data_IF_053949127725
#
_entry.id   IF_053949127725
#
_cell.length_a   1.000
_cell.length_b   1.000
_cell.length_c   1.000
_cell.angle_alpha   90.00
_cell.angle_beta   90.00
_cell.angle_gamma   90.00
#
_symmetry.space_group_name_H-M   'P 1'
#
loop_
_entity.id
_entity.type
_entity.pdbx_description
1 polymer ?
#
# COMPACT_ATOMS: atom_id res chain seq x y z
N UNK A 1 -47.34 -15.86 20.92
CA UNK A 1 -46.18 -15.81 21.37
C UNK A 1 -45.94 -16.39 22.82
N UNK A 2 -45.66 -17.22 23.07
CA UNK A 2 -45.90 -17.78 24.46
C UNK A 2 -44.64 -16.67 25.27
N UNK A 3 -44.18 -17.30 26.41
CA UNK A 3 -43.19 -16.04 27.20
C UNK A 3 -41.90 -16.70 26.66
N UNK A 4 -41.85 -18.26 26.23
CA UNK A 4 -40.59 -18.58 25.66
C UNK A 4 -40.25 -18.74 24.60
N UNK A 5 -40.70 -18.28 23.63
CA UNK A 5 -40.61 -17.73 22.86
C UNK A 5 -40.48 -16.14 22.14
N UNK A 6 -40.94 -15.27 23.04
CA UNK A 6 -40.20 -14.16 23.28
C UNK A 6 -39.20 -13.97 23.69
N UNK A 7 -38.74 -14.65 24.83
CA UNK A 7 -37.08 -14.82 24.88
C UNK A 7 -36.03 -14.83 23.79
N UNK A 8 -36.66 -16.67 23.74
CA UNK A 8 -35.87 -16.91 21.86
C UNK A 8 -36.11 -15.74 21.02
N UNK A 9 -36.45 -14.75 20.17
CA UNK A 9 -36.16 -13.68 19.89
C UNK A 9 -35.43 -12.97 20.15
N UNK A 10 -35.46 -11.95 21.24
CA UNK A 10 -34.93 -11.11 21.74
C UNK A 10 -33.58 -11.40 22.12
N UNK A 11 -32.71 -13.35 22.42
CA UNK A 11 -31.74 -13.17 22.35
C UNK A 11 -30.83 -13.37 21.14
N UNK A 12 -31.47 -14.10 20.30
CA UNK A 12 -31.33 -14.12 18.58
C UNK A 12 -31.13 -12.99 18.38
N UNK A 13 -32.23 -11.45 18.46
CA UNK A 13 -31.75 -10.69 17.89
C UNK A 13 -30.64 -10.10 18.65
N UNK A 14 -30.20 -10.06 20.30
CA UNK A 14 -29.04 -9.51 20.43
C UNK A 14 -27.70 -10.67 19.94
N UNK A 15 -27.72 -11.45 19.17
CA UNK A 15 -26.17 -12.15 18.83
C UNK A 15 -26.54 -11.56 17.73
N UNK A 16 -27.36 -11.49 16.99
CA UNK A 16 -27.04 -10.61 15.36
C UNK A 16 -26.41 -9.52 15.11
N UNK A 17 -27.08 -8.82 16.75
CA UNK A 17 -26.65 -7.16 15.90
C UNK A 17 -25.45 -7.39 16.57
N UNK A 18 -25.04 -8.12 17.66
CA UNK A 18 -23.53 -8.43 17.81
C UNK A 18 -22.51 -9.00 17.07
N UNK A 19 -23.19 -9.92 16.29
CA UNK A 19 -22.19 -10.11 14.97
C UNK A 19 -22.40 -8.79 13.42
N UNK A 20 -23.66 -8.68 14.06
CA UNK A 20 -23.49 -7.02 12.92
C UNK A 20 -22.40 -5.98 13.91
N UNK A 21 -22.41 -5.73 14.54
CA UNK A 21 -21.34 -4.56 14.97
C UNK A 21 -19.83 -5.11 14.84
N UNK A 22 -19.58 -6.33 15.03
CA UNK A 22 -18.36 -6.81 14.98
C UNK A 22 -17.95 -6.82 13.57
N UNK A 23 -18.83 -7.69 12.78
CA UNK A 23 -18.38 -7.52 11.19
C UNK A 23 -18.48 -5.96 10.62
N UNK A 24 -18.90 -5.39 10.92
CA UNK A 24 -19.00 -3.79 10.50
C UNK A 24 -17.56 -3.45 11.16
N UNK A 25 -16.94 -3.71 12.33
CA UNK A 25 -16.08 -3.14 13.31
C UNK A 25 -14.67 -3.72 12.92
N UNK A 26 -14.69 -5.20 12.14
CA UNK A 26 -13.36 -5.85 11.61
C UNK A 26 -13.23 -5.46 10.07
N UNK A 27 -14.60 -5.65 9.54
CA UNK A 27 -14.81 -4.90 8.39
C UNK A 27 -14.18 -3.70 7.39
N UNK A 28 -14.81 -2.83 8.66
CA UNK A 28 -14.79 -1.14 8.04
C UNK A 28 -13.94 -0.47 8.76
N UNK A 29 -13.17 -1.31 9.32
CA UNK A 29 -11.32 -1.14 9.05
C UNK A 29 -11.08 -0.76 8.05
N UNK A 30 -11.31 0.61 7.11
CA UNK A 30 -10.39 1.10 6.38
C UNK A 30 -9.02 0.54 6.44
N UNK A 31 -7.81 0.03 5.68
CA UNK A 31 -6.50 0.09 6.22
C UNK A 31 -6.00 1.38 7.16
N UNK A 32 -6.24 1.38 7.81
CA UNK A 32 -5.41 2.14 9.12
C UNK A 32 -4.33 2.48 8.51
N UNK A 33 -3.46 2.82 7.59
CA UNK A 33 -2.43 3.60 7.06
C UNK A 33 -1.15 3.06 7.88
N UNK A 34 -1.04 1.87 8.44
CA UNK A 34 -0.14 1.24 9.32
C UNK A 34 1.32 1.29 8.29
N UNK A 35 1.25 1.51 7.67
CA UNK A 35 1.99 2.15 6.59
C UNK A 35 3.45 2.73 6.99
N UNK A 36 4.43 2.11 7.58
CA UNK A 36 5.71 3.09 8.21
C UNK A 36 5.88 4.29 7.45
N UNK A 37 6.27 5.26 7.18
CA UNK A 37 6.96 6.35 6.48
C UNK A 37 8.49 5.75 6.51
N UNK A 38 8.61 5.93 4.91
CA UNK A 38 9.95 4.73 4.53
C UNK A 38 11.11 5.71 5.29
N UNK A 39 12.07 4.79 5.62
CA UNK A 39 13.17 5.31 6.46
C UNK A 39 14.50 4.53 6.19
N UNK A 40 15.86 5.17 5.95
CA UNK A 40 17.15 4.67 6.04
C UNK A 40 17.36 3.45 6.55
N UNK A 41 16.49 2.89 7.61
CA UNK A 41 16.37 2.40 8.67
C UNK A 41 15.37 1.22 8.51
N UNK A 42 14.49 1.10 7.57
CA UNK A 42 13.36 0.31 7.38
C UNK A 42 14.37 -1.06 7.02
N UNK A 43 13.80 -2.30 7.39
CA UNK A 43 14.00 -3.09 7.27
C UNK A 43 13.36 -4.33 5.85
N UNK A 44 14.10 -4.83 5.08
CA UNK A 44 13.31 -5.31 4.28
C UNK A 44 12.21 -6.47 4.68
N UNK A 45 11.06 -6.60 4.26
CA UNK A 45 9.84 -6.92 4.50
C UNK A 45 8.68 -5.97 4.85
N UNK A 46 9.03 -4.59 5.52
CA UNK A 46 8.11 -3.75 5.54
C UNK A 46 7.20 -3.32 4.61
N UNK A 47 5.72 -3.06 5.03
CA UNK A 47 5.35 -1.98 4.36
C UNK A 47 5.32 -0.40 4.97
N UNK A 48 5.65 0.03 3.78
CA UNK A 48 6.16 1.63 3.93
C UNK A 48 5.69 2.43 3.25
N UNK A 49 5.26 3.90 3.22
CA UNK A 49 4.63 5.00 2.72
C UNK A 49 5.98 5.40 2.47
N UNK A 50 6.44 5.58 1.08
CA UNK A 50 7.55 6.91 0.35
C UNK A 50 7.04 8.12 0.18
N UNK A 51 7.17 9.33 0.43
CA UNK A 51 6.62 10.64 -0.37
C UNK A 51 7.97 10.96 -0.71
N UNK A 52 7.93 11.70 -2.06
CA UNK A 52 9.29 12.24 -2.54
C UNK A 52 8.80 12.68 -3.88
N UNK A 53 10.24 12.93 -4.33
CA UNK A 53 10.23 13.70 -5.91
C UNK A 53 10.67 12.80 -7.24
N UNK A 54 10.21 12.41 -7.92
CA UNK A 54 10.91 11.75 -9.13
C UNK A 54 12.03 12.16 -9.79
N UNK A 55 12.97 11.88 -9.82
CA UNK A 55 14.26 12.05 -9.71
C UNK A 55 14.65 11.67 -11.35
N UNK A 56 14.64 10.59 -11.45
CA UNK A 56 15.18 9.47 -12.77
C UNK A 56 13.41 8.49 -13.28
N UNK A 57 13.60 8.17 -14.39
CA UNK A 57 12.45 6.76 -14.12
C UNK A 57 12.90 6.55 -15.70
N UNK A 58 13.01 5.07 -15.52
CA UNK A 58 13.52 4.38 -16.83
C UNK A 58 13.23 3.06 -16.59
N UNK A 59 12.49 2.55 -17.29
CA UNK A 59 12.72 0.78 -18.01
C UNK A 59 14.02 -0.21 -17.82
N UNK A 60 13.55 -1.56 -17.32
CA UNK A 60 14.51 -2.34 -17.58
C UNK A 60 15.13 -2.80 -19.08
N UNK A 61 16.12 -3.36 -19.25
CA UNK A 61 16.41 -3.92 -20.44
C UNK A 61 15.63 -4.79 -21.23
N UNK A 62 15.18 -5.90 -20.13
CA UNK A 62 15.06 -7.20 -19.91
C UNK A 62 13.30 -7.12 -19.28
N UNK A 63 12.25 -7.55 -19.37
CA UNK A 63 10.74 -7.59 -18.43
C UNK A 63 10.10 -6.45 -18.22
N UNK A 64 10.17 -5.06 -19.10
CA UNK A 64 9.49 -3.86 -18.81
C UNK A 64 9.06 -3.57 -17.54
N UNK A 65 10.09 -3.58 -16.66
CA UNK A 65 9.63 -3.31 -14.80
C UNK A 65 10.22 -1.91 -15.09
N UNK A 66 9.41 -1.10 -14.16
CA UNK A 66 10.01 0.72 -14.27
C UNK A 66 10.80 0.69 -13.08
N UNK A 67 11.80 1.61 -13.18
CA UNK A 67 12.68 1.91 -12.32
C UNK A 67 12.51 3.06 -12.45
N UNK A 68 12.59 3.73 -10.56
CA UNK A 68 12.92 5.25 -10.42
C UNK A 68 13.58 5.80 -9.52
N UNK A 69 14.30 6.52 -9.01
CA UNK A 69 14.70 7.35 -8.13
C UNK A 69 14.03 8.28 -7.68
N UNK A 70 13.59 8.23 -6.51
CA UNK A 70 13.09 9.33 -5.59
C UNK A 70 13.68 9.47 -4.87
N UNK A 71 13.58 11.12 -4.80
CA UNK A 71 14.13 11.82 -3.36
C UNK A 71 13.01 12.03 -2.42
N UNK A 72 13.32 11.68 -1.17
CA UNK A 72 12.79 11.46 -0.05
C UNK A 72 12.98 12.80 1.02
N UNK A 73 13.93 13.98 0.47
CA UNK A 73 14.14 14.76 0.89
C UNK A 73 15.78 14.57 2.29
N UNK A 74 15.57 13.32 2.79
CA UNK A 74 17.13 12.66 3.51
C UNK A 74 18.03 11.82 2.55
N UNK A 75 17.36 11.81 1.00
CA UNK A 75 18.28 10.73 0.76
C UNK A 75 17.32 10.04 -0.55
N UNK A 76 18.14 9.17 -1.48
CA UNK A 76 17.20 8.90 -2.34
C UNK A 76 16.77 7.27 -2.64
N UNK A 77 15.48 6.63 -3.06
CA UNK A 77 15.53 5.61 -2.97
C UNK A 77 15.32 4.97 -4.11
N UNK A 78 15.53 3.86 -4.69
CA UNK A 78 15.08 3.10 -5.63
C UNK A 78 13.55 2.46 -5.66
N UNK A 79 12.95 2.60 -6.11
CA UNK A 79 11.40 1.93 -6.75
C UNK A 79 11.30 1.17 -7.99
N UNK A 80 11.01 -0.05 -7.60
CA UNK A 80 10.91 -0.74 -8.15
C UNK A 80 9.76 -1.24 -8.65
N UNK A 81 8.89 -1.37 -9.99
CA UNK A 81 7.84 -1.69 -10.18
C UNK A 81 7.56 -2.84 -11.48
N UNK A 82 6.88 -3.97 -10.76
CA UNK A 82 6.79 -4.85 -11.76
C UNK A 82 6.49 -4.37 -12.84
N UNK A 83 6.24 -5.56 -14.02
CA UNK A 83 5.31 -5.05 -15.15
C UNK A 83 4.10 -5.83 -15.22
N UNK A 84 4.28 -7.10 -14.31
CA UNK A 84 2.85 -7.53 -13.50
C UNK A 84 2.11 -6.61 -12.71
N UNK A 85 2.77 -5.34 -12.59
CA UNK A 85 2.36 -4.46 -10.98
C UNK A 85 1.19 -3.45 -11.93
N UNK A 86 1.70 -3.44 -13.42
CA UNK A 86 0.99 -1.76 -14.26
C UNK A 86 2.29 -1.14 -14.26
N UNK A 87 3.21 -1.14 -14.41
CA UNK A 87 4.26 -0.25 -14.97
C UNK A 87 4.58 0.81 -16.05
N UNK A 88 3.63 0.09 -17.00
CA UNK A 88 3.57 1.26 -17.97
C UNK A 88 2.37 2.18 -17.78
N UNK A 89 1.48 1.69 -16.78
CA UNK A 89 0.09 2.64 -16.36
C UNK A 89 1.09 3.69 -15.48
N UNK A 90 1.74 3.40 -14.60
CA UNK A 90 2.22 4.36 -13.82
C UNK A 90 3.36 4.77 -14.40
N UNK A 91 4.04 4.55 -15.39
CA UNK A 91 5.51 5.34 -16.00
C UNK A 91 4.31 6.50 -17.22
N UNK A 92 3.57 6.08 -17.61
CA UNK A 92 2.24 7.46 -18.16
C UNK A 92 1.51 8.38 -16.92
N UNK A 93 1.32 7.76 -15.86
CA UNK A 93 0.80 8.60 -14.55
C UNK A 93 1.94 9.67 -14.09
N UNK A 94 3.25 9.26 -14.01
CA UNK A 94 4.13 10.26 -13.40
C UNK A 94 5.14 10.70 -14.17
N UNK A 95 5.85 11.76 -13.70
CA UNK A 95 6.42 12.94 -14.84
C UNK A 95 7.59 12.74 -13.66
N UNK A 96 9.23 13.22 -14.19
CA UNK A 96 9.97 13.64 -13.54
C UNK A 96 10.06 15.03 -12.81
N UNK A 97 10.54 14.98 -12.00
CA UNK A 97 10.59 16.46 -10.90
C UNK A 97 8.69 16.33 -10.57
N UNK A 98 7.86 15.26 -10.48
CA UNK A 98 6.38 15.36 -10.14
C UNK A 98 6.78 14.65 -8.22
N UNK A 99 6.12 15.54 -7.42
CA UNK A 99 5.99 14.72 -6.03
C UNK A 99 4.61 13.89 -6.34
N UNK A 100 5.19 12.64 -5.57
CA UNK A 100 4.78 11.37 -5.51
C UNK A 100 4.42 10.61 -3.95
N UNK A 101 3.57 9.67 -3.71
CA UNK A 101 3.17 9.36 -2.85
C UNK A 101 2.88 8.01 -2.92
N UNK A 102 4.30 6.85 -2.81
CA UNK A 102 4.19 5.77 -3.17
C UNK A 102 3.98 4.66 -1.53
N UNK A 103 3.03 3.35 -1.92
CA UNK A 103 3.09 2.49 -1.01
C UNK A 103 3.93 1.32 -1.48
N UNK A 104 4.37 0.79 -0.63
CA UNK A 104 5.35 -0.68 -1.33
C UNK A 104 6.18 -1.26 -0.28
N UNK A 105 6.76 -2.32 -0.61
CA UNK A 105 7.57 -2.88 0.40
C UNK A 105 8.77 -3.12 0.40
N UNK A 106 9.44 -2.57 1.29
CA UNK A 106 11.20 -2.32 1.15
C UNK A 106 11.73 -3.81 0.84
N UNK A 107 12.69 -3.91 0.18
CA UNK A 107 12.93 -5.07 -0.82
C UNK A 107 15.10 -4.54 -0.74
N UNK A 108 15.68 -5.68 -0.47
CA UNK A 108 16.88 -5.77 -0.88
C UNK A 108 17.82 -5.89 -2.01
N UNK A 109 17.90 -5.49 -2.97
CA UNK A 109 18.66 -5.60 -3.99
C UNK A 109 20.16 -5.58 -4.26
N UNK A 110 20.66 -6.53 -4.48
CA UNK A 110 22.72 -6.20 -4.62
C UNK A 110 23.19 -5.55 -3.52
N UNK A 111 22.34 -5.60 -2.12
CA UNK A 111 22.61 -4.96 -1.11
C UNK A 111 22.42 -3.67 -0.78
N UNK A 112 21.48 -2.73 -1.77
CA UNK A 112 21.02 -1.81 -2.16
C UNK A 112 19.69 -1.73 -1.43
N UNK A 113 18.99 -1.00 -0.41
CA UNK A 113 17.64 -1.24 -0.45
C UNK A 113 17.02 -0.29 -1.44
N UNK A 114 15.79 -0.74 -1.80
CA UNK A 114 14.53 -0.60 -2.77
C UNK A 114 13.31 -0.72 -2.07
N UNK A 115 12.43 -0.39 -2.87
CA UNK A 115 10.95 0.05 -2.33
C UNK A 115 10.09 -0.65 -3.80
N UNK A 116 9.70 -2.07 -3.58
CA UNK A 116 8.47 -2.35 -4.38
C UNK A 116 7.42 -2.22 -4.64
N UNK A 117 6.71 -2.24 -5.24
CA UNK A 117 5.47 -1.47 -5.69
C UNK A 117 4.30 -2.71 -6.29
N UNK A 118 3.38 -3.45 -5.19
CA UNK A 118 2.86 -4.09 -5.50
C UNK A 118 1.69 -3.68 -6.63
N UNK A 119 0.65 -2.95 -6.95
CA UNK A 119 0.05 -2.10 -7.32
C UNK A 119 0.18 -0.45 -8.53
N UNK A 120 -0.27 -0.28 -9.63
CA UNK A 120 -0.54 1.08 -10.07
C UNK A 120 -0.94 1.98 -8.97
N UNK A 121 -2.04 1.50 -8.58
CA UNK A 121 -2.72 1.94 -7.70
C UNK A 121 -1.85 2.58 -6.19
N UNK A 122 -1.09 1.78 -5.82
CA UNK A 122 -0.10 2.31 -4.50
C UNK A 122 0.65 3.64 -5.14
N UNK A 123 0.37 4.29 -6.10
CA UNK A 123 1.66 4.93 -6.48
C UNK A 123 0.44 6.52 -6.86
N UNK A 124 0.15 7.52 -5.97
CA UNK A 124 -0.26 9.01 -6.37
C UNK A 124 0.69 10.04 -6.98
N UNK A 125 0.16 10.62 -7.36
CA UNK A 125 0.76 12.36 -7.87
C UNK A 125 0.39 12.81 -6.99
N UNK A 126 0.87 13.78 -6.17
CA UNK A 126 0.24 15.09 -5.09
C UNK A 126 0.44 16.14 -5.96
#
# INVERSE_FOLDING_TARGET
MEKEEKIVVILLCMALFSLAIAYTYFYSGSPSDDSISFSSSSVPGDKVRLEGDILTKRFTYSGDHLLMDVDYGSGSVKVFVPSGSGSNDVNSMVEVNDRVLISGTVSEYEGEIEVVVDSSSDVTVL
#
